data_IF_827375817261
#
_entry.id   IF_827375817261
#
_cell.length_a   1.000
_cell.length_b   1.000
_cell.length_c   1.000
_cell.angle_alpha   90.00
_cell.angle_beta   90.00
_cell.angle_gamma   90.00
#
_symmetry.space_group_name_H-M   'P 1'
#
loop_
_entity.id
_entity.type
_entity.pdbx_description
1 polymer ?
#
# COMPACT_ATOMS: atom_id res chain seq x y z
N UNK A 1 0.28 -15.63 -14.12
CA UNK A 1 -0.64 -15.89 -15.38
C UNK A 1 -1.72 -15.35 -15.80
N UNK A 2 -2.43 -15.32 -16.76
CA UNK A 2 -3.30 -14.23 -17.06
C UNK A 2 -4.25 -14.75 -17.75
N UNK A 3 -5.41 -14.92 -17.58
CA UNK A 3 -6.86 -15.64 -18.38
C UNK A 3 -7.01 -14.49 -18.98
N UNK A 4 -6.99 -15.32 -20.77
CA UNK A 4 -7.59 -14.39 -21.62
C UNK A 4 -8.84 -15.11 -22.22
N UNK A 5 -9.64 -14.26 -23.23
CA UNK A 5 -10.50 -14.54 -23.95
C UNK A 5 -10.17 -15.31 -24.89
N UNK A 6 -11.45 -16.30 -25.01
CA UNK A 6 -11.36 -17.47 -25.99
C UNK A 6 -10.65 -16.70 -27.52
N UNK A 7 -11.22 -16.06 -27.78
CA UNK A 7 -10.80 -15.41 -29.05
C UNK A 7 -9.15 -14.81 -29.11
N UNK A 8 -9.25 -14.40 -28.00
CA UNK A 8 -7.56 -13.72 -27.99
C UNK A 8 -6.62 -14.87 -27.64
N UNK A 9 -7.08 -15.81 -27.16
CA UNK A 9 -6.02 -16.93 -27.15
C UNK A 9 -6.03 -17.80 -28.19
N UNK A 10 -7.07 -18.12 -29.07
CA UNK A 10 -6.60 -18.27 -30.44
C UNK A 10 -5.69 -17.81 -31.61
N UNK A 11 -5.97 -16.29 -31.30
CA UNK A 11 -5.22 -15.25 -32.76
C UNK A 11 -3.92 -15.54 -31.84
N UNK A 12 -3.68 -15.84 -30.89
CA UNK A 12 -2.20 -16.02 -30.28
C UNK A 12 -1.38 -17.58 -30.63
N UNK A 13 -2.24 -18.86 -30.59
CA UNK A 13 -2.30 -19.69 -31.07
C UNK A 13 -1.70 -19.74 -32.80
N UNK A 14 -2.39 -18.16 -33.73
CA UNK A 14 -2.28 -18.43 -35.30
C UNK A 14 -0.98 -17.49 -35.21
N UNK A 15 -0.36 -16.62 -34.20
CA UNK A 15 0.39 -15.85 -34.24
C UNK A 15 1.84 -16.29 -34.23
N UNK A 16 1.60 -17.17 -33.87
CA UNK A 16 2.33 -18.29 -33.06
C UNK A 16 3.26 -19.48 -34.53
N UNK A 17 2.10 -19.53 -35.10
CA UNK A 17 2.16 -20.68 -36.13
C UNK A 17 3.48 -20.55 -37.09
N UNK A 18 4.22 -21.38 -37.92
CA UNK A 18 5.38 -21.44 -38.50
C UNK A 18 7.06 -20.12 -38.07
N UNK A 19 6.48 -20.02 -36.55
CA UNK A 19 7.85 -19.13 -35.84
C UNK A 19 8.42 -19.93 -35.54
N UNK A 20 9.69 -19.76 -35.31
CA UNK A 20 11.03 -20.08 -34.46
C UNK A 20 11.44 -19.29 -32.66
N UNK A 21 11.39 -19.80 -32.03
CA UNK A 21 11.84 -19.12 -30.81
C UNK A 21 12.66 -17.92 -31.42
N UNK A 22 12.50 -16.57 -31.20
CA UNK A 22 13.17 -15.03 -31.79
C UNK A 22 12.46 -14.52 -32.57
N UNK A 23 11.73 -14.78 -33.22
CA UNK A 23 10.42 -14.22 -34.29
C UNK A 23 9.56 -13.48 -33.29
N UNK A 24 9.15 -12.26 -34.05
CA UNK A 24 8.46 -11.40 -33.49
C UNK A 24 6.99 -12.00 -34.39
N UNK A 25 6.20 -11.44 -32.33
CA UNK A 25 4.79 -12.58 -32.17
C UNK A 25 4.46 -11.57 -33.55
N UNK A 26 3.96 -10.46 -33.23
CA UNK A 26 3.23 -9.08 -34.21
C UNK A 26 3.91 -8.77 -35.24
N UNK A 27 4.29 -9.72 -36.27
CA UNK A 27 4.92 -9.70 -37.03
C UNK A 27 5.37 -8.35 -38.23
N UNK A 28 3.72 -8.26 -38.62
CA UNK A 28 2.99 -7.54 -39.32
C UNK A 28 2.42 -5.96 -38.84
N UNK A 29 2.63 -5.59 -37.23
CA UNK A 29 2.74 -4.68 -36.16
C UNK A 29 4.21 -4.17 -35.78
N UNK A 30 3.97 -2.73 -36.07
CA UNK A 30 4.85 -1.78 -35.40
C UNK A 30 3.92 -0.32 -34.84
N UNK A 31 4.94 0.08 -33.63
CA UNK A 31 4.51 1.36 -33.35
C UNK A 31 3.47 2.06 -33.54
N UNK A 32 4.19 2.47 -34.85
CA UNK A 32 3.41 3.63 -35.79
C UNK A 32 2.48 3.43 -36.34
N UNK A 33 1.83 1.94 -36.74
CA UNK A 33 0.95 1.66 -37.33
C UNK A 33 -0.22 1.43 -35.98
N UNK A 34 0.56 0.88 -35.15
CA UNK A 34 -0.70 0.77 -33.62
C UNK A 34 -1.24 2.48 -32.85
N UNK A 35 -0.02 3.58 -33.16
CA UNK A 35 -0.63 4.76 -32.59
C UNK A 35 -1.30 5.63 -33.74
N UNK A 36 -1.14 4.86 -34.69
CA UNK A 36 -1.97 5.95 -36.06
C UNK A 36 -3.09 5.03 -35.90
N UNK A 37 -3.64 4.09 -35.77
CA UNK A 37 -4.85 3.87 -35.48
C UNK A 37 -5.88 4.39 -33.84
N UNK A 38 -4.76 4.11 -33.47
CA UNK A 38 -5.18 4.78 -31.49
C UNK A 38 -5.43 6.39 -32.33
N UNK A 39 -4.83 7.30 -32.68
CA UNK A 39 -4.90 8.19 -32.82
C UNK A 39 -6.21 8.72 -33.82
N UNK A 40 -6.64 8.13 -34.99
CA UNK A 40 -8.01 7.65 -35.76
C UNK A 40 -9.65 7.47 -34.64
N UNK A 41 -8.82 6.46 -33.78
CA UNK A 41 -10.04 6.75 -32.81
C UNK A 41 -10.16 8.09 -31.92
N UNK A 42 -8.94 8.77 -31.16
CA UNK A 42 -9.34 9.89 -30.81
C UNK A 42 -8.10 10.42 -31.26
N UNK A 43 -8.04 11.94 -30.90
CA UNK A 43 -6.92 12.95 -31.49
C UNK A 43 -6.16 12.58 -30.04
N UNK A 44 -4.92 12.71 -30.50
CA UNK A 44 -3.97 12.58 -29.25
C UNK A 44 -3.60 10.81 -28.31
N UNK A 45 -4.08 10.19 -29.05
CA UNK A 45 -4.63 8.99 -28.37
C UNK A 45 -3.25 7.69 -28.82
N UNK A 46 -2.54 8.09 -27.99
CA UNK A 46 -1.03 6.69 -27.68
C UNK A 46 -1.29 5.74 -27.01
N UNK A 47 -0.31 4.35 -27.46
CA UNK A 47 -0.51 3.20 -26.79
C UNK A 47 0.10 3.65 -25.03
N UNK A 48 0.77 4.97 -24.90
CA UNK A 48 1.37 5.38 -23.04
C UNK A 48 0.32 5.86 -22.44
N UNK A 49 -0.93 6.16 -23.24
CA UNK A 49 -1.83 7.17 -23.00
C UNK A 49 -2.54 5.80 -21.56
N UNK A 50 -2.98 4.54 -22.22
CA UNK A 50 -3.53 3.80 -21.79
C UNK A 50 -2.92 3.49 -20.14
N UNK A 51 -1.65 3.24 -20.14
CA UNK A 51 -0.69 3.02 -19.03
C UNK A 51 -1.06 4.42 -18.34
N UNK A 52 -0.89 5.27 -18.55
CA UNK A 52 -1.41 6.77 -17.38
C UNK A 52 -2.92 6.63 -16.99
N UNK A 53 -3.83 6.15 -17.98
CA UNK A 53 -5.52 6.13 -17.38
C UNK A 53 -5.64 4.79 -16.72
N UNK A 54 -4.80 3.58 -16.77
CA UNK A 54 -5.21 2.37 -16.18
C UNK A 54 -4.53 2.82 -14.98
N UNK A 55 -3.30 3.41 -14.57
CA UNK A 55 -2.66 3.53 -13.39
C UNK A 55 -3.34 4.61 -12.40
N UNK A 56 -3.70 5.67 -13.02
CA UNK A 56 -4.87 6.86 -12.47
C UNK A 56 -6.42 6.24 -12.19
N UNK A 57 -7.08 6.00 -13.29
CA UNK A 57 -8.17 4.63 -12.49
C UNK A 57 -8.09 3.89 -11.76
N UNK A 58 -6.97 3.03 -11.67
CA UNK A 58 -6.83 2.33 -10.44
C UNK A 58 -6.41 2.77 -9.03
N UNK A 59 -5.97 3.86 -8.88
CA UNK A 59 -5.33 4.77 -8.27
C UNK A 59 -6.74 5.08 -7.41
N UNK A 60 -7.80 5.93 -8.15
CA UNK A 60 -8.46 6.47 -7.64
C UNK A 60 -9.69 5.08 -6.98
N UNK A 61 -9.88 4.36 -7.99
CA UNK A 61 -10.77 2.64 -7.32
C UNK A 61 -10.59 2.47 -6.08
N UNK A 62 -8.99 2.20 -6.15
CA UNK A 62 -8.62 1.93 -4.31
C UNK A 62 -8.14 2.52 -3.41
N UNK A 63 -8.48 4.29 -3.63
CA UNK A 63 -8.65 5.12 -2.83
C UNK A 63 -10.15 5.36 -2.08
N UNK A 64 -10.97 4.80 -3.21
CA UNK A 64 -12.54 5.14 -2.70
C UNK A 64 -12.88 3.86 -2.28
N UNK A 65 -12.03 2.68 -2.28
CA UNK A 65 -12.73 1.68 -1.70
C UNK A 65 -11.97 1.55 -0.01
N UNK A 66 -10.82 1.75 -0.43
CA UNK A 66 -9.44 1.78 1.15
C UNK A 66 -9.62 2.48 2.36
N UNK A 67 -10.28 3.58 1.47
CA UNK A 67 -9.87 4.86 2.93
C UNK A 67 -11.34 5.10 3.47
N UNK A 68 -11.32 5.04 4.94
CA UNK A 68 -12.50 5.21 5.64
C UNK A 68 -12.63 6.66 6.21
N UNK A 69 -13.62 7.29 6.56
CA UNK A 69 -13.89 9.15 6.85
C UNK A 69 -13.32 8.98 8.44
N UNK A 70 -13.12 7.71 8.83
CA UNK A 70 -13.02 8.03 10.31
C UNK A 70 -11.62 7.08 10.60
N UNK A 71 -10.94 7.05 9.48
CA UNK A 71 -9.74 5.99 9.76
C UNK A 71 -8.49 7.66 10.54
N UNK A 72 -7.63 7.14 11.24
CA UNK A 72 -6.65 8.14 11.61
C UNK A 72 -5.56 8.40 10.65
N UNK A 73 -4.93 9.40 10.46
CA UNK A 73 -4.18 10.09 9.44
C UNK A 73 -3.07 8.88 9.16
N UNK A 74 -2.40 8.25 10.35
CA UNK A 74 -1.80 6.92 9.85
C UNK A 74 -2.80 5.75 9.25
N UNK A 75 -3.62 5.24 9.19
CA UNK A 75 -4.58 4.04 8.60
C UNK A 75 -4.67 4.93 6.86
N UNK A 76 -4.74 6.00 7.33
CA UNK A 76 -4.85 6.72 5.48
C UNK A 76 -4.06 6.48 4.85
N UNK A 77 -2.41 6.97 5.44
CA UNK A 77 -1.74 6.70 4.77
C UNK A 77 -1.45 5.50 4.31
N UNK A 78 -1.45 4.36 5.45
CA UNK A 78 -1.17 2.62 4.73
C UNK A 78 -2.55 2.31 3.29
N UNK A 79 -3.80 3.06 3.70
CA UNK A 79 -4.87 3.17 2.44
C UNK A 79 -4.17 3.28 0.92
N UNK A 80 -3.70 4.65 1.40
CA UNK A 80 -2.75 5.19 0.21
C UNK A 80 -1.76 4.41 -0.45
N UNK A 81 -0.59 4.01 0.41
CA UNK A 81 0.55 3.25 -0.05
C UNK A 81 -0.30 1.90 -0.40
N UNK A 82 -1.06 1.24 -0.06
CA UNK A 82 -1.86 0.16 -0.49
C UNK A 82 -2.68 0.33 -2.26
N UNK A 83 -2.93 1.54 -2.37
CA UNK A 83 -3.59 1.81 -3.34
C UNK A 83 -2.95 2.19 -4.69
N UNK A 84 -1.31 2.61 -3.85
CA UNK A 84 -0.09 2.59 -4.74
C UNK A 84 0.42 1.77 -4.97
N UNK A 85 0.64 0.74 -4.17
CA UNK A 85 1.56 -0.61 -4.56
C UNK A 85 -0.01 -1.34 -5.41
N UNK A 86 -0.96 -1.64 -5.54
CA UNK A 86 -1.67 -1.97 -6.50
C UNK A 86 -1.18 -1.13 -7.87
N UNK A 87 -1.31 -0.22 -7.99
CA UNK A 87 -1.21 0.69 -9.25
C UNK A 87 0.45 0.28 -9.97
N UNK A 88 1.62 -0.23 -8.58
CA UNK A 88 2.99 -0.14 -8.75
C UNK A 88 2.82 -1.97 -9.55
N UNK A 89 1.94 -2.86 -8.92
CA UNK A 89 1.81 -4.07 -9.10
C UNK A 89 1.49 -3.99 -10.68
N UNK A 90 0.43 -3.16 -11.07
CA UNK A 90 -0.62 -3.02 -12.54
C UNK A 90 0.47 -3.24 -13.52
N UNK A 91 1.53 -1.74 -13.11
CA UNK A 91 3.24 -1.43 -14.07
C UNK A 91 3.64 -1.91 -14.06
N UNK A 92 3.83 -2.78 -13.43
CA UNK A 92 5.38 -3.96 -13.24
C UNK A 92 6.44 -3.11 -12.49
N UNK A 93 5.97 -2.38 -11.70
CA UNK A 93 7.47 -1.58 -10.93
C UNK A 93 7.83 -2.06 -9.86
N UNK A 94 9.03 -3.27 -10.50
CA UNK A 94 9.70 -4.53 -9.36
C UNK A 94 10.81 -3.58 -8.86
N UNK A 95 11.24 -3.84 -7.56
CA UNK A 95 12.60 -4.17 -7.23
C UNK A 95 12.97 -5.29 -6.24
N UNK A 96 14.23 -5.46 -6.12
CA UNK A 96 14.74 -6.88 -5.27
C UNK A 96 14.66 -6.30 -3.95
N UNK A 97 14.58 -7.24 -3.24
CA UNK A 97 14.80 -7.03 -1.67
C UNK A 97 15.70 -6.19 -0.72
N UNK A 98 15.82 -5.12 -0.53
CA UNK A 98 17.06 -4.77 -0.07
C UNK A 98 17.94 -5.54 0.69
N UNK A 99 18.78 -5.75 0.69
CA UNK A 99 20.19 -6.61 1.81
C UNK A 99 19.41 -6.20 3.12
N UNK A 100 19.37 -5.21 3.56
CA UNK A 100 19.35 -4.89 5.23
C UNK A 100 17.27 -4.83 5.49
N UNK A 101 16.87 -5.10 4.35
CA UNK A 101 15.14 -5.46 5.31
C UNK A 101 15.37 -5.77 6.24
N UNK A 102 15.71 -7.37 6.40
CA UNK A 102 15.50 -8.32 7.50
C UNK A 102 15.55 -7.57 8.82
N UNK A 103 16.77 -7.46 8.97
CA UNK A 103 17.73 -6.52 10.20
C UNK A 103 16.90 -5.27 10.35
N UNK A 104 15.94 -4.72 9.63
CA UNK A 104 15.44 -3.12 9.39
C UNK A 104 13.78 -3.55 10.10
N UNK A 105 13.88 -4.74 9.58
CA UNK A 105 12.16 -5.47 10.22
C UNK A 105 12.32 -5.68 11.44
N UNK A 106 13.33 -6.33 12.04
CA UNK A 106 13.69 -7.27 13.60
C UNK A 106 13.90 -5.43 14.34
N UNK A 107 14.44 -4.48 13.73
CA UNK A 107 14.72 -3.58 14.95
C UNK A 107 13.26 -2.87 14.78
N UNK A 108 12.26 -3.20 14.19
CA UNK A 108 11.29 -2.35 13.93
C UNK A 108 10.18 -2.86 15.07
N UNK A 109 9.94 -4.36 14.84
CA UNK A 109 9.85 -5.28 15.82
C UNK A 109 9.76 -5.22 17.14
N UNK A 110 11.12 -5.21 17.56
CA UNK A 110 11.43 -4.70 19.33
C UNK A 110 10.94 -3.98 19.44
N UNK A 111 10.89 -2.25 18.89
CA UNK A 111 10.45 -1.24 19.05
C UNK A 111 8.69 -1.44 19.35
N UNK A 112 8.44 -2.16 18.49
CA UNK A 112 6.64 -2.73 19.10
C UNK A 112 6.66 -3.16 19.80
N UNK A 113 7.50 -4.44 20.38
CA UNK A 113 7.14 -5.31 21.47
C UNK A 113 7.64 -4.34 22.97
N UNK A 114 8.56 -3.33 23.10
CA UNK A 114 8.84 -2.35 23.69
C UNK A 114 7.97 -1.23 24.04
N UNK A 115 7.42 -1.34 23.24
CA UNK A 115 6.26 0.19 22.90
C UNK A 115 4.63 -0.59 23.79
N UNK A 116 4.86 -1.88 23.66
CA UNK A 116 3.72 -2.90 23.94
C UNK A 116 3.31 -2.59 25.70
N UNK A 117 4.60 -3.04 25.66
CA UNK A 117 4.81 -3.23 27.61
C UNK A 117 4.73 -2.00 28.42
N UNK A 118 5.61 -0.91 27.35
CA UNK A 118 5.05 0.59 27.86
C UNK A 118 3.70 0.81 28.26
N UNK A 119 2.56 0.32 27.44
CA UNK A 119 1.67 0.64 27.38
C UNK A 119 0.85 -0.12 28.41
N UNK A 120 1.15 -1.77 28.56
CA UNK A 120 0.30 -2.37 29.77
C UNK A 120 1.07 -1.97 30.60
N UNK A 121 2.23 -1.13 31.04
CA UNK A 121 2.57 -0.80 32.50
C UNK A 121 1.51 0.81 32.73
N UNK A 122 1.48 1.83 31.34
CA UNK A 122 0.90 2.69 31.63
C UNK A 122 -0.55 2.21 31.84
N UNK A 123 -1.15 1.08 31.12
CA UNK A 123 -2.74 0.99 31.79
C UNK A 123 -2.70 0.18 33.32
N UNK A 124 -2.35 -0.23 34.05
CA UNK A 124 -1.95 -0.54 34.90
C UNK A 124 -2.02 0.85 36.05
N UNK A 125 -1.27 1.54 35.82
CA UNK A 125 -1.43 3.20 36.42
C UNK A 125 -2.46 3.54 36.45
N UNK A 126 -2.57 3.54 35.29
CA UNK A 126 -4.10 4.21 34.66
C UNK A 126 -5.53 3.64 35.55
N UNK A 127 -5.21 2.50 36.25
CA UNK A 127 -6.30 2.02 36.25
C UNK A 127 -6.24 1.88 37.81
N UNK A 128 -4.78 1.75 38.55
CA UNK A 128 -5.04 2.61 39.84
C UNK A 128 -5.25 3.73 40.52
N UNK A 129 -4.97 4.77 38.82
CA UNK A 129 -5.39 6.32 39.41
C UNK A 129 -6.81 6.54 39.18
N UNK A 130 -7.59 5.14 38.33
CA UNK A 130 -8.82 5.65 38.49
C UNK A 130 -9.49 5.32 39.43
N UNK A 131 -8.91 4.30 40.39
CA UNK A 131 -9.21 3.69 41.62
C UNK A 131 -9.16 4.62 42.80
N UNK A 132 -8.13 5.62 42.61
CA UNK A 132 -8.32 6.84 43.40
C UNK A 132 -8.98 7.72 43.48
N UNK A 133 -9.00 7.92 41.89
CA UNK A 133 -10.19 9.16 41.20
C UNK A 133 -11.63 9.01 42.31
N UNK A 134 -12.14 7.90 41.85
CA UNK A 134 -13.33 7.24 42.68
C UNK A 134 -13.72 7.34 44.26
N UNK A 135 -12.83 7.39 44.86
CA UNK A 135 -12.53 8.37 46.77
C UNK A 135 -11.97 9.17 46.88
N UNK A 136 -11.58 9.84 45.37
CA UNK A 136 -10.53 11.08 46.07
C UNK A 136 -10.97 12.79 45.58
N UNK A 137 -10.13 13.67 45.76
CA UNK A 137 -10.40 14.90 45.54
C UNK A 137 -10.35 15.11 44.27
N UNK A 138 -10.25 16.45 43.69
CA UNK A 138 -10.19 16.98 42.79
C UNK A 138 -8.45 16.38 41.87
N UNK A 139 -7.92 16.88 42.97
CA UNK A 139 -6.45 16.37 42.55
C UNK A 139 -6.42 15.26 41.80
N UNK A 140 -6.54 14.07 42.67
CA UNK A 140 -7.01 12.58 41.84
C UNK A 140 -7.49 12.60 40.98
N UNK A 141 -8.18 13.33 40.44
CA UNK A 141 -9.36 12.96 38.60
C UNK A 141 -7.94 13.71 38.01
N UNK A 142 -7.88 14.70 38.03
CA UNK A 142 -6.49 15.31 37.41
C UNK A 142 -6.22 14.57 36.75
N UNK A 143 -5.21 13.59 37.92
CA UNK A 143 -4.00 12.70 38.29
C UNK A 143 -4.60 11.67 36.77
N UNK A 144 -5.74 10.98 36.84
CA UNK A 144 -6.19 10.15 36.04
C UNK A 144 -6.47 10.99 34.85
N UNK A 145 -7.11 12.19 34.66
CA UNK A 145 -7.30 12.64 33.34
C UNK A 145 -5.75 12.68 32.60
N UNK A 146 -4.97 12.95 33.10
CA UNK A 146 -3.63 13.08 32.94
C UNK A 146 -2.83 11.75 32.49
N UNK A 147 -2.83 10.67 33.08
CA UNK A 147 -2.57 9.58 32.73
C UNK A 147 -2.98 8.48 31.53
N UNK A 148 -4.62 8.61 31.39
CA UNK A 148 -5.47 8.34 30.41
C UNK A 148 -5.37 9.02 29.55
N UNK A 149 -4.81 10.60 28.85
CA UNK A 149 -4.41 10.88 27.78
C UNK A 149 -2.50 10.14 27.64
N UNK A 150 -1.76 10.13 28.39
CA UNK A 150 -0.84 9.79 28.06
C UNK A 150 -0.94 8.16 27.68
N UNK A 151 -1.56 7.47 28.31
CA UNK A 151 -2.16 5.84 27.49
C UNK A 151 -2.84 6.77 26.24
N UNK A 152 -3.42 7.30 26.07
CA UNK A 152 -3.80 7.25 24.38
C UNK A 152 -3.20 7.47 23.43
N UNK A 153 -1.88 8.80 23.90
CA UNK A 153 -0.55 8.90 22.67
C UNK A 153 0.40 7.67 22.56
N UNK A 154 0.08 6.87 23.52
CA UNK A 154 1.21 5.70 23.96
C UNK A 154 0.61 4.76 22.52
N UNK A 155 -0.72 4.59 22.72
CA UNK A 155 -1.64 3.67 21.54
C UNK A 155 -1.43 4.32 20.05
N UNK A 156 -2.05 6.06 20.19
CA UNK A 156 -1.48 6.31 18.92
C UNK A 156 -0.24 6.09 18.26
N UNK A 157 0.88 6.13 18.84
CA UNK A 157 2.86 5.66 18.36
C UNK A 157 2.22 4.45 18.37
N UNK A 158 1.56 3.44 18.93
CA UNK A 158 1.90 2.12 18.37
C UNK A 158 1.54 1.58 17.44
N UNK A 159 0.33 2.63 17.19
CA UNK A 159 -1.00 1.83 15.82
C UNK A 159 0.14 2.53 14.54
N UNK A 160 0.95 4.00 14.73
CA UNK A 160 2.20 4.58 13.60
C UNK A 160 2.96 3.32 13.26
N UNK A 161 3.41 2.59 14.22
CA UNK A 161 4.47 1.50 14.25
C UNK A 161 3.69 0.74 13.45
N UNK A 162 3.19 -0.13 13.84
CA UNK A 162 2.37 -1.25 13.54
C UNK A 162 1.71 -0.95 11.80
N UNK A 163 1.13 0.48 11.62
CA UNK A 163 1.27 0.57 9.93
C UNK A 163 2.60 0.75 9.58
N UNK A 164 3.70 1.16 10.07
CA UNK A 164 4.87 1.32 9.28
C UNK A 164 5.69 -0.05 8.76
N UNK A 165 5.51 -1.04 10.17
CA UNK A 165 5.96 -2.46 9.71
C UNK A 165 5.07 -2.75 8.71
N UNK A 166 3.94 -3.13 8.51
CA UNK A 166 2.86 -3.64 7.41
C UNK A 166 3.38 -2.91 5.93
N UNK A 167 3.28 -1.57 6.05
CA UNK A 167 3.64 -0.86 4.45
C UNK A 167 5.34 -1.21 4.30
N UNK A 168 6.25 -1.76 5.33
CA UNK A 168 7.07 -1.88 4.71
C UNK A 168 7.40 -3.77 4.11
N UNK A 169 6.33 -4.34 4.96
CA UNK A 169 6.79 -5.51 4.61
C UNK A 169 6.05 -6.03 3.12
N UNK A 170 4.60 -5.24 2.91
CA UNK A 170 4.20 -5.25 1.92
C UNK A 170 4.96 -4.67 0.44
N UNK A 171 5.61 -3.70 0.93
CA UNK A 171 6.39 -3.21 -0.11
C UNK A 171 7.93 -3.41 -0.48
N UNK A 172 8.23 -5.00 -0.07
CA UNK A 172 9.59 -5.29 0.02
C UNK A 172 10.30 -5.16 -1.25
N UNK A 173 9.12 -5.77 -2.12
CA UNK A 173 9.35 -6.16 -4.01
C UNK A 173 9.06 -5.29 -4.48
N UNK A 174 8.20 -3.96 -4.28
CA UNK A 174 7.60 -2.75 -4.83
C UNK A 174 8.53 -1.15 -4.70
N UNK A 175 8.47 -0.96 -6.22
CA UNK A 175 9.02 0.09 -6.55
C UNK A 175 7.93 1.67 -6.84
N UNK A 176 7.71 1.78 -5.13
CA UNK A 176 6.48 3.00 -5.77
C UNK A 176 6.73 4.43 -6.08
N UNK A 177 7.82 4.69 -6.06
CA UNK A 177 8.31 5.64 -6.97
C UNK A 177 8.32 6.14 -8.26
N UNK A 178 7.69 4.66 -8.85
CA UNK A 178 7.52 5.34 -10.43
C UNK A 178 6.56 5.42 -10.44
N UNK A 179 5.23 5.22 -9.99
CA UNK A 179 4.23 4.88 -9.98
C UNK A 179 3.52 6.08 -9.38
N UNK A 180 4.61 6.72 -8.72
CA UNK A 180 3.65 8.66 -7.75
C UNK A 180 4.03 9.62 -8.45
#
# INVERSE_FOLDING_TARGET
>A
EVPVEKRVFKNLQLFMENKSAGDDLFDRLNTQIMNKHLNELMEGLTAKVFRTYNASWTLQQQLDELTSADDTVAEKILSYNRANRAVAILCNHQRSVPKGHAKSMEKLKEKIEQKKDSIMEMERQVQDAQRQAKRGSVKEKVVYDKKKKALDKLRDQLVRLNVQETDKDENKSIALGTSK
#
